data_IF_896522076612
#
_entry.id   IF_896522076612
#
_cell.length_a   1.000
_cell.length_b   1.000
_cell.length_c   1.000
_cell.angle_alpha   90.00
_cell.angle_beta   90.00
_cell.angle_gamma   90.00
#
_symmetry.space_group_name_H-M   'P 1'
#
loop_
_entity.id
_entity.type
_entity.pdbx_description
1 polymer ?
#
# COMPACT_ATOMS: atom_id res chain seq x y z
N UNK A 1 23.17 8.68 33.61
CA UNK A 1 21.67 9.39 33.14
C UNK A 1 20.78 7.58 32.74
N UNK A 2 19.67 7.49 32.88
CA UNK A 2 19.05 6.56 32.02
C UNK A 2 19.17 6.89 30.38
N UNK A 3 19.24 5.97 29.57
CA UNK A 3 18.86 6.49 28.06
C UNK A 3 17.24 6.11 28.25
N UNK A 4 16.76 7.54 27.61
CA UNK A 4 15.13 7.01 26.59
C UNK A 4 14.91 6.01 26.06
N UNK A 5 14.20 5.49 25.89
CA UNK A 5 13.21 4.49 25.40
C UNK A 5 13.83 5.09 23.62
N UNK A 6 14.05 4.35 22.89
CA UNK A 6 14.27 4.57 21.66
C UNK A 6 12.72 5.17 21.30
N UNK A 7 12.29 6.64 20.44
CA UNK A 7 11.21 6.90 19.44
C UNK A 7 10.27 5.22 18.80
N UNK A 8 8.93 5.21 19.16
CA UNK A 8 8.44 4.09 18.32
C UNK A 8 8.16 4.67 16.77
N UNK A 9 8.57 3.96 16.01
CA UNK A 9 8.31 3.85 14.51
C UNK A 9 7.01 4.63 14.32
N UNK A 10 6.72 5.38 13.24
CA UNK A 10 5.58 6.40 12.32
C UNK A 10 5.73 5.07 11.51
N UNK A 11 4.58 4.67 11.00
CA UNK A 11 3.75 4.13 9.96
C UNK A 11 4.18 4.25 8.77
N UNK A 12 4.33 5.80 8.48
CA UNK A 12 4.76 5.85 6.86
C UNK A 12 6.12 6.03 6.96
N UNK A 13 7.04 5.81 7.70
CA UNK A 13 8.44 5.10 7.85
C UNK A 13 8.78 4.16 8.19
N UNK A 14 7.95 3.21 8.53
CA UNK A 14 8.27 1.56 9.07
C UNK A 14 8.00 0.84 7.32
N UNK A 15 9.86 -0.04 8.28
CA UNK A 15 9.85 -1.15 6.63
C UNK A 15 8.60 -1.99 7.28
N UNK A 16 8.26 -2.76 6.16
CA UNK A 16 6.88 -3.23 6.20
C UNK A 16 6.31 -3.45 4.64
N UNK A 17 4.89 -4.17 5.15
CA UNK A 17 3.98 -4.34 4.03
C UNK A 17 2.42 -3.96 4.78
N UNK A 18 1.80 -3.39 3.85
CA UNK A 18 0.25 -3.00 4.00
C UNK A 18 -0.67 -4.37 3.17
N UNK A 19 -1.42 -5.48 3.83
CA UNK A 19 -2.21 -6.20 3.43
C UNK A 19 -3.79 -6.02 3.06
N UNK A 20 -4.53 -5.77 2.12
CA UNK A 20 -5.70 -5.59 2.23
C UNK A 20 -6.61 -6.49 2.87
N UNK A 21 -7.92 -5.97 3.60
CA UNK A 21 -8.39 -6.77 4.42
C UNK A 21 -9.41 -7.51 3.07
N UNK A 22 -9.75 -6.77 1.55
CA UNK A 22 -10.34 -7.69 0.72
C UNK A 22 -9.61 -7.73 -0.08
N UNK A 23 -9.22 -8.90 -0.99
CA UNK A 23 -8.25 -9.14 -2.16
C UNK A 23 -9.17 -8.73 -3.64
N UNK A 24 -8.64 -7.79 -4.70
CA UNK A 24 -9.46 -7.71 -5.61
C UNK A 24 -9.10 -7.94 -7.06
N UNK A 25 -9.29 -8.44 -8.26
CA UNK A 25 -8.61 -8.71 -9.17
C UNK A 25 -8.61 -8.03 -10.45
N UNK A 26 -7.82 -7.32 -10.88
CA UNK A 26 -8.00 -6.63 -12.32
C UNK A 26 -7.61 -6.95 -12.98
N UNK A 27 -7.73 -7.22 -14.66
CA UNK A 27 -6.92 -7.56 -15.83
C UNK A 27 -6.12 -8.76 -15.46
N UNK A 28 -6.81 -9.91 -14.96
CA UNK A 28 -5.90 -11.44 -14.38
C UNK A 28 -4.94 -10.84 -13.22
N UNK A 29 -4.72 -9.97 -12.89
CA UNK A 29 -3.55 -9.07 -11.89
C UNK A 29 -4.67 -9.04 -10.74
N UNK A 30 -4.30 -10.32 -9.75
CA UNK A 30 -5.23 -9.85 -7.67
C UNK A 30 -3.60 -8.80 -7.24
N UNK A 31 -4.56 -7.74 -6.50
CA UNK A 31 -4.05 -7.26 -5.65
C UNK A 31 -2.96 -7.54 -4.18
N UNK A 32 -1.87 -7.62 -3.59
CA UNK A 32 -1.76 -8.42 -2.80
C UNK A 32 -1.11 -7.72 -1.61
N UNK A 33 -0.10 -6.75 -2.16
CA UNK A 33 -0.05 -5.56 -0.98
C UNK A 33 0.60 -4.65 -1.33
N UNK A 34 0.41 -3.06 -0.15
CA UNK A 34 1.04 -2.64 -0.83
C UNK A 34 2.67 -2.08 0.42
N UNK A 35 3.46 -1.77 -0.15
CA UNK A 35 4.82 -1.67 0.23
C UNK A 35 5.17 0.04 0.45
N UNK A 36 5.52 0.77 1.48
CA UNK A 36 5.96 2.32 1.46
C UNK A 36 7.40 2.51 1.70
N UNK A 37 8.35 1.25 2.32
CA UNK A 37 9.63 1.54 2.65
C UNK A 37 10.19 0.52 2.08
N UNK A 38 11.62 0.41 1.94
CA UNK A 38 12.49 2.01 1.76
C UNK A 38 12.37 2.24 0.27
N UNK A 39 11.40 1.63 -0.63
CA UNK A 39 11.11 2.25 -1.54
C UNK A 39 9.27 1.61 -2.08
N UNK A 40 8.53 2.72 -2.60
CA UNK A 40 7.06 2.52 -2.58
C UNK A 40 7.06 1.96 -3.73
N UNK A 41 6.12 0.33 -3.44
CA UNK A 41 5.69 -0.11 -4.67
C UNK A 41 4.76 -0.80 -4.35
N UNK A 42 3.71 -1.45 -5.04
CA UNK A 42 2.58 -2.28 -4.97
C UNK A 42 2.58 -4.07 -5.62
N UNK A 43 2.22 -4.68 -5.41
CA UNK A 43 2.59 -6.10 -5.37
C UNK A 43 0.89 -6.74 -6.03
N UNK A 44 0.97 -6.83 -6.74
CA UNK A 44 0.10 -8.26 -7.94
C UNK A 44 0.90 -9.67 -8.23
N UNK A 45 -0.20 -10.39 -8.19
CA UNK A 45 -0.19 -11.68 -8.37
C UNK A 45 -1.10 -12.09 -9.56
N UNK A 46 0.01 -13.21 -10.27
CA UNK A 46 -0.92 -13.47 -11.57
C UNK A 46 0.25 -14.92 -12.01
N UNK A 47 -1.22 -15.87 -11.70
CA UNK A 47 -0.84 -17.27 -12.08
C UNK A 47 1.10 -17.43 -11.35
N UNK A 48 1.36 -17.84 -10.34
CA UNK A 48 2.14 -18.61 -9.95
C UNK A 48 3.25 -17.27 -10.17
N UNK A 49 3.59 -16.33 -10.65
CA UNK A 49 4.20 -15.27 -10.21
C UNK A 49 3.62 -13.96 -9.68
N UNK A 50 4.89 -13.34 -9.11
CA UNK A 50 4.53 -11.89 -8.31
C UNK A 50 5.51 -10.99 -9.13
N UNK A 51 4.09 -10.09 -9.11
CA UNK A 51 4.90 -8.72 -9.75
C UNK A 51 4.79 -7.69 -8.62
N UNK A 52 5.99 -6.95 -8.72
CA UNK A 52 6.38 -5.16 -7.90
C UNK A 52 5.95 -4.59 -9.27
N UNK A 53 4.99 -3.17 -8.85
CA UNK A 53 5.55 -2.26 -9.55
C UNK A 53 5.68 -1.39 -8.58
N UNK A 54 7.11 -0.31 -8.94
CA UNK A 54 7.43 0.89 -8.57
C UNK A 54 5.91 1.86 -9.15
N UNK A 55 5.94 2.74 -7.64
CA UNK A 55 4.92 3.98 -7.77
C UNK A 55 6.18 5.31 -8.02
N UNK A 56 6.14 5.84 -8.88
CA UNK A 56 7.07 6.77 -9.61
C UNK A 56 6.84 8.27 -8.98
N UNK A 57 5.53 8.36 -8.18
CA UNK A 57 5.32 9.65 -8.01
C UNK A 57 4.40 9.11 -6.34
N UNK A 58 4.95 9.29 -5.79
CA UNK A 58 4.90 8.89 -4.20
C UNK A 58 4.79 10.21 -3.06
N UNK A 59 3.65 10.41 -2.21
CA UNK A 59 4.04 11.68 -1.21
C UNK A 59 3.31 10.62 -0.19
N UNK A 60 4.56 10.29 0.92
CA UNK A 60 3.97 9.82 2.04
C UNK A 60 4.14 10.38 3.11
N UNK A 61 3.34 11.30 4.16
CA UNK A 61 3.17 11.97 4.71
C UNK A 61 2.99 11.12 6.61
N UNK A 62 2.62 12.07 7.23
CA UNK A 62 2.61 11.22 8.90
C UNK A 62 1.42 10.45 8.84
N UNK A 63 0.55 11.32 8.33
CA UNK A 63 -1.27 11.30 7.94
C UNK A 63 -1.55 10.72 7.02
N UNK A 64 -1.12 10.55 5.72
CA UNK A 64 -1.58 10.34 4.42
C UNK A 64 -0.41 9.71 3.65
N UNK A 65 -0.96 9.10 2.64
CA UNK A 65 -0.19 8.33 1.28
C UNK A 65 -0.98 8.76 -0.06
N UNK A 66 -0.42 9.25 -0.95
CA UNK A 66 -0.85 9.24 -1.89
C UNK A 66 0.30 8.78 -2.77
N UNK A 67 0.16 7.29 -3.58
CA UNK A 67 0.49 6.92 -4.62
C UNK A 67 0.12 6.76 -6.08
N UNK A 68 1.08 6.86 -7.25
CA UNK A 68 0.85 6.62 -8.65
C UNK A 68 1.66 6.02 -9.21
N UNK A 69 1.08 4.46 -9.57
CA UNK A 69 2.24 3.12 -9.97
C UNK A 69 1.55 3.10 -11.36
N UNK A 70 2.83 2.48 -12.42
CA UNK A 70 2.39 2.48 -13.26
C UNK A 70 2.32 0.82 -13.99
N UNK A 71 1.19 0.05 -13.80
CA UNK A 71 1.29 -1.22 -14.23
C UNK A 71 1.12 -1.69 -15.88
N UNK A 72 1.99 -1.82 -16.07
CA UNK A 72 2.32 -2.54 -17.89
C UNK A 72 1.18 -3.15 -18.30
N UNK A 73 0.92 -2.76 -19.34
CA UNK A 73 -0.56 -3.15 -19.89
C UNK A 73 -1.57 -2.99 -19.52
N UNK A 74 -1.86 -2.61 -18.51
CA UNK A 74 -3.27 -2.23 -17.45
C UNK A 74 -3.33 -0.73 -17.63
N UNK A 75 -2.74 -0.29 -16.91
CA UNK A 75 -2.49 1.38 -16.75
C UNK A 75 -2.08 1.85 -15.83
N UNK A 76 -3.07 2.72 -15.19
CA UNK A 76 -2.44 3.17 -13.70
C UNK A 76 -2.91 3.25 -12.62
N UNK A 77 -2.51 2.62 -11.09
CA UNK A 77 -2.92 2.34 -9.66
C UNK A 77 -2.81 3.50 -8.77
N UNK A 78 -3.77 4.63 -8.66
CA UNK A 78 -3.78 5.48 -7.52
C UNK A 78 -4.14 4.97 -6.58
N UNK A 79 -3.61 5.25 -5.55
CA UNK A 79 -3.82 5.04 -3.91
C UNK A 79 -3.35 6.09 -2.87
N UNK A 80 -5.12 6.65 -2.62
CA UNK A 80 -4.95 7.85 -1.75
C UNK A 80 -5.45 7.44 -0.55
N UNK A 81 -4.34 7.58 0.52
CA UNK A 81 -4.78 6.58 1.94
C UNK A 81 -4.67 7.62 3.34
N UNK A 82 -5.00 7.19 4.23
CA UNK A 82 -5.06 7.79 5.27
C UNK A 82 -4.91 6.83 7.13
N UNK A 83 -3.73 6.95 7.59
CA UNK A 83 -3.03 6.58 8.46
C UNK A 83 -4.58 6.57 9.69
N UNK A 84 -4.84 5.33 9.76
CA UNK A 84 -5.37 5.16 11.41
C UNK A 84 -4.91 4.94 12.70
N UNK A 85 -3.71 5.09 12.09
CA UNK A 85 -2.64 4.82 13.49
C UNK A 85 -1.42 5.34 13.37
N UNK A 86 -1.03 6.26 14.15
CA UNK A 86 0.19 6.88 13.97
C UNK A 86 1.09 5.98 14.08
N UNK A 87 1.44 5.20 15.09
CA UNK A 87 2.82 4.28 15.31
C UNK A 87 2.40 3.18 14.93
N UNK A 88 3.81 2.35 14.60
CA UNK A 88 4.19 0.66 14.54
C UNK A 88 2.87 -0.19 15.74
N UNK A 89 2.08 -0.58 14.95
CA UNK A 89 1.47 -1.89 15.89
C UNK A 89 1.48 -3.08 15.44
N UNK A 90 1.75 -4.09 15.91
CA UNK A 90 1.87 -5.54 15.29
C UNK A 90 0.35 -5.98 15.57
N UNK A 91 -0.86 -5.71 15.82
CA UNK A 91 -2.21 -6.13 16.11
C UNK A 91 -2.45 -6.25 14.42
N UNK A 92 -2.98 -7.75 14.34
CA UNK A 92 -3.51 -8.05 13.32
C UNK A 92 -4.83 -7.62 13.43
N UNK A 93 -5.56 -7.51 14.37
CA UNK A 93 -6.99 -7.32 14.21
C UNK A 93 -7.57 -5.68 14.38
N UNK A 94 -6.11 -4.64 13.70
CA UNK A 94 -6.55 -3.41 13.77
C UNK A 94 -6.09 -2.88 12.66
N UNK A 95 -6.59 -3.01 11.06
CA UNK A 95 -6.31 -1.98 10.01
C UNK A 95 -6.09 -0.61 10.35
N UNK A 96 -4.50 -0.33 9.90
CA UNK A 96 -3.60 0.49 10.56
C UNK A 96 -3.71 2.00 8.59
N UNK A 97 -4.23 1.91 8.12
CA UNK A 97 -4.88 2.59 7.11
C UNK A 97 -5.78 2.09 5.66
N UNK A 98 -6.30 3.21 6.21
CA UNK A 98 -7.88 2.79 4.93
C UNK A 98 -7.20 3.90 3.81
N UNK A 99 -7.65 3.54 2.47
CA UNK A 99 -6.94 4.01 1.35
C UNK A 99 -7.92 3.65 0.15
N UNK A 100 -8.52 5.11 -1.05
CA UNK A 100 -9.31 4.75 -1.99
C UNK A 100 -8.09 4.37 -2.72
N UNK A 101 -8.77 2.90 -3.97
CA UNK A 101 -7.66 2.56 -4.64
C UNK A 101 -8.56 3.06 -6.33
N UNK A 102 -7.98 3.25 -6.85
CA UNK A 102 -8.31 3.84 -8.26
C UNK A 102 -7.51 2.92 -9.40
N UNK A 103 -7.95 2.15 -10.54
CA UNK A 103 -7.22 1.68 -11.86
C UNK A 103 -7.54 1.88 -12.80
N UNK A 104 -7.18 2.93 -13.30
CA UNK A 104 -7.61 3.56 -14.78
C UNK A 104 -7.08 2.39 -16.13
N UNK A 105 -7.17 2.54 -16.63
CA UNK A 105 -6.83 1.48 -18.30
C UNK A 105 -5.76 2.30 -18.78
N UNK A 106 -5.20 2.31 -19.78
CA UNK A 106 -4.07 3.42 -20.83
C UNK A 106 -4.88 4.27 -21.41
N UNK A 107 -5.92 4.65 -21.84
CA UNK A 107 -7.24 5.38 -22.56
C UNK A 107 -7.96 6.08 -21.06
N UNK A 108 -7.35 5.83 -19.87
CA UNK A 108 -8.12 7.10 -18.83
C UNK A 108 -8.71 6.17 -18.33
N UNK A 109 -10.01 5.48 -18.70
CA UNK A 109 -10.73 4.78 -18.05
C UNK A 109 -11.03 3.78 -16.79
N UNK A 110 -12.13 4.32 -15.72
CA UNK A 110 -11.90 3.71 -14.32
C UNK A 110 -12.15 1.93 -14.76
N UNK A 111 -11.02 1.45 -14.65
CA UNK A 111 -11.76 -0.52 -14.60
C UNK A 111 -12.07 -0.52 -12.82
N UNK A 112 -11.69 0.04 -12.08
CA UNK A 112 -11.58 -0.18 -10.80
C UNK A 112 -11.61 1.02 -9.56
N UNK A 113 -12.76 1.12 -8.65
CA UNK A 113 -12.23 1.81 -7.92
C UNK A 113 -12.96 1.44 -6.64
N UNK A 114 -12.53 1.56 -5.68
CA UNK A 114 -12.76 0.84 -3.99
C UNK A 114 -12.20 1.30 -2.99
N UNK A 115 -12.91 1.47 -2.24
CA UNK A 115 -12.04 1.97 -0.78
C UNK A 115 -11.43 1.00 -0.11
N UNK A 116 -10.63 0.35 0.60
CA UNK A 116 -10.10 -0.43 1.31
C UNK A 116 -9.30 0.00 2.58
N UNK A 117 -9.45 -0.95 3.75
CA UNK A 117 -8.59 -0.84 5.01
C UNK A 117 -7.33 -2.11 4.65
N UNK A 118 -6.13 -1.90 5.50
CA UNK A 118 -5.22 -2.68 5.32
C UNK A 118 -4.28 -2.83 6.69
N UNK A 119 -3.94 -3.70 7.19
CA UNK A 119 -3.22 -4.53 8.10
C UNK A 119 -2.08 -4.41 7.67
N UNK A 120 -0.78 -3.86 8.74
CA UNK A 120 0.55 -3.61 8.58
C UNK A 120 1.09 -4.53 9.36
N UNK A 121 2.25 -5.60 8.27
CA UNK A 121 3.14 -6.52 8.76
C UNK A 121 4.34 -6.59 8.69
N UNK A 122 5.19 -6.85 9.71
CA UNK A 122 6.64 -6.71 9.53
C UNK A 122 7.33 -7.23 8.33
N UNK A 123 8.42 -6.57 8.03
CA UNK A 123 9.19 -7.38 6.70
C UNK A 123 9.07 -8.89 6.68
N UNK A 124 9.09 -9.69 5.90
CA UNK A 124 9.30 -11.00 5.45
C UNK A 124 10.44 -11.76 6.07
#
# INVERSE_FOLDING_TARGET
>A
PPQRPPPRPLQSEAEGYYEPTYQFTVSDRRFTRLTLRPEPFVTFSRIGTRQEVGCEDARIGQDAVHLRCELERVGVVTIDGRFTSRFVTSSLDTPVLSALITITNTRGETLFSARESFYWHAPD
#
